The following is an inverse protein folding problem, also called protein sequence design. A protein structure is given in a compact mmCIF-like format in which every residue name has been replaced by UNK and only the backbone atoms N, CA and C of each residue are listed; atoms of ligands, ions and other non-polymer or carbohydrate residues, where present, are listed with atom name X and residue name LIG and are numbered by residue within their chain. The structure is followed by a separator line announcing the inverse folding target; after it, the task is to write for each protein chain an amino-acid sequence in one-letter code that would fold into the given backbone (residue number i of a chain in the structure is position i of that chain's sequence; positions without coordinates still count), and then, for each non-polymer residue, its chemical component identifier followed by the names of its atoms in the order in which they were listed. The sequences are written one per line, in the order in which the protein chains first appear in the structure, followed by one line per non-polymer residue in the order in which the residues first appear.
data_IF_620994825528
#
_entry.id   IF_620994825528
#
_cell.length_a   1.000
_cell.length_b   1.000
_cell.length_c   1.000
_cell.angle_alpha   90.00
_cell.angle_beta   90.00
_cell.angle_gamma   90.00
#
_symmetry.space_group_name_H-M   'P 1'
#
loop_
_entity.id
_entity.type
_entity.pdbx_description
1 polymer ?
#
# COMPACT_ATOMS: atom_id res chain seq x y z
N UNK A 1 19.40 -11.77 -11.27
CA UNK A 1 18.65 -10.27 -11.16
C UNK A 1 17.23 -11.30 -11.21
N UNK A 2 16.66 -10.80 -10.08
CA UNK A 2 14.99 -11.09 -9.38
C UNK A 2 14.40 -9.70 -9.47
N UNK A 3 13.32 -10.03 -10.45
CA UNK A 3 12.37 -8.39 -11.18
C UNK A 3 11.30 -9.15 -10.09
N UNK A 4 10.91 -8.03 -9.38
CA UNK A 4 9.75 -7.85 -8.50
C UNK A 4 8.93 -6.79 -9.07
N UNK A 5 7.09 -6.95 -9.22
CA UNK A 5 6.45 -5.93 -9.70
C UNK A 5 5.41 -5.71 -7.85
N UNK A 6 5.86 -4.21 -7.93
CA UNK A 6 4.64 -4.33 -6.57
C UNK A 6 4.03 -2.90 -7.13
N UNK A 7 2.59 -3.06 -6.45
CA UNK A 7 1.35 -2.19 -6.77
C UNK A 7 1.20 -1.61 -5.69
N UNK A 8 0.72 -0.40 -5.45
CA UNK A 8 0.08 0.43 -4.75
C UNK A 8 -1.10 0.97 -5.17
N UNK A 9 -2.51 0.94 -4.61
CA UNK A 9 -3.09 1.22 -4.39
C UNK A 9 -4.08 1.99 -3.37
N UNK A 10 -5.00 3.54 -2.92
CA UNK A 10 -5.80 3.67 -2.39
C UNK A 10 -6.92 3.14 -2.78
N UNK A 11 -7.93 2.08 -2.62
CA UNK A 11 -9.13 2.13 -3.53
C UNK A 11 -10.32 2.69 -2.80
N UNK A 12 -10.04 3.61 -2.37
CA UNK A 12 -11.30 3.94 -1.28
C UNK A 12 -12.45 3.47 -1.09
N UNK A 13 -12.61 2.44 -0.32
CA UNK A 13 -13.41 1.06 -0.46
C UNK A 13 -14.55 1.78 0.39
N UNK A 14 -14.93 2.87 1.30
CA UNK A 14 -15.75 3.63 1.66
C UNK A 14 -17.04 3.88 0.47
N UNK A 15 -16.30 3.91 -0.73
CA UNK A 15 -17.37 4.14 -2.14
C UNK A 15 -17.65 2.94 -2.88
N UNK A 16 -17.55 1.82 -1.89
CA UNK A 16 -18.31 0.57 -2.68
C UNK A 16 -17.71 0.11 -4.04
N UNK A 17 -16.09 0.39 -4.69
CA UNK A 17 -15.86 0.50 -6.19
C UNK A 17 -16.25 -1.01 -6.96
N UNK A 18 -16.17 -0.56 -8.11
CA UNK A 18 -16.37 -2.10 -8.56
C UNK A 18 -15.42 -3.29 -8.87
N UNK A 19 -15.63 -4.22 -7.97
CA UNK A 19 -14.53 -5.50 -7.82
C UNK A 19 -14.15 -6.02 -9.15
N UNK A 20 -15.09 -6.25 -9.69
CA UNK A 20 -14.53 -6.82 -11.19
C UNK A 20 -13.49 -5.65 -11.98
N UNK A 21 -14.01 -4.42 -11.99
CA UNK A 21 -13.27 -3.30 -12.45
C UNK A 21 -11.79 -3.29 -12.09
N UNK A 22 -11.83 -3.27 -10.71
CA UNK A 22 -10.55 -3.47 -9.82
C UNK A 22 -9.66 -4.48 -10.17
N UNK A 23 -10.29 -5.66 -10.21
CA UNK A 23 -9.35 -6.70 -10.77
C UNK A 23 -9.19 -7.06 -12.07
N UNK A 24 -9.80 -6.77 -12.84
CA UNK A 24 -9.37 -6.63 -14.52
C UNK A 24 -8.04 -5.47 -13.60
N UNK A 25 -7.81 -3.96 -13.14
CA UNK A 25 -7.01 -3.23 -13.36
C UNK A 25 -5.59 -3.75 -12.85
N UNK A 26 -6.12 -4.63 -11.73
CA UNK A 26 -5.00 -5.07 -10.92
C UNK A 26 -4.38 -6.38 -12.18
N UNK A 27 -4.96 -7.35 -12.57
CA UNK A 27 -4.06 -8.15 -13.21
C UNK A 27 -3.43 -7.39 -14.46
N UNK A 28 -4.08 -6.68 -15.27
CA UNK A 28 -3.41 -6.21 -16.20
C UNK A 28 -2.54 -5.46 -16.09
N UNK A 29 -2.28 -5.15 -14.96
CA UNK A 29 -0.69 -4.44 -14.60
C UNK A 29 0.17 -5.56 -14.03
N UNK A 30 -0.51 -6.80 -14.32
CA UNK A 30 0.57 -8.27 -13.74
C UNK A 30 1.62 -8.01 -12.29
N UNK A 31 1.02 -7.65 -11.69
CA UNK A 31 1.84 -7.08 -9.99
C UNK A 31 2.10 -8.50 -9.62
N UNK A 32 3.40 -8.76 -9.10
CA UNK A 32 3.25 -9.95 -7.96
C UNK A 32 3.20 -9.65 -6.68
N UNK A 33 2.83 -8.55 -5.83
CA UNK A 33 2.42 -8.12 -4.99
C UNK A 33 1.79 -6.80 -4.76
N UNK A 34 0.35 -6.31 -4.32
CA UNK A 34 -0.71 -5.93 -4.45
C UNK A 34 -0.66 -5.18 -3.08
N UNK A 35 -0.46 -4.02 -2.90
CA UNK A 35 -0.68 -3.16 -1.50
C UNK A 35 -1.80 -2.51 -1.83
N UNK A 36 -2.98 -2.90 -0.57
CA UNK A 36 -4.57 -1.70 -0.69
C UNK A 36 -4.31 -1.15 -0.10
N UNK A 37 -5.24 0.30 0.29
CA UNK A 37 -5.59 0.71 1.39
C UNK A 37 -6.60 1.44 1.63
N UNK A 38 -7.39 1.46 2.52
CA UNK A 38 -8.83 1.84 2.66
C UNK A 38 -10.01 0.80 2.11
N UNK A 39 -9.27 -0.50 2.48
CA UNK A 39 -9.86 -1.94 1.72
C UNK A 39 -10.81 -2.39 2.88
N UNK A 40 -12.04 -2.61 2.70
CA UNK A 40 -12.71 -3.58 3.43
C UNK A 40 -12.52 -4.79 3.77
N UNK A 41 -13.21 -5.45 4.38
CA UNK A 41 -12.52 -7.02 4.55
C UNK A 41 -12.61 -7.76 3.50
N UNK A 42 -13.79 -7.49 3.00
CA UNK A 42 -14.91 -8.39 2.47
C UNK A 42 -14.56 -7.86 1.07
N UNK A 43 -14.06 -6.63 0.57
CA UNK A 43 -13.41 -5.87 -0.23
C UNK A 43 -12.11 -6.94 -0.34
N UNK A 44 -11.10 -7.04 -0.35
CA UNK A 44 -10.19 -7.64 0.23
C UNK A 44 -10.45 -9.54 -0.50
N UNK A 45 -10.92 -9.53 0.17
CA UNK A 45 -11.42 -11.58 -0.07
C UNK A 45 -12.47 -11.36 -1.27
N UNK A 46 -13.30 -10.55 -2.12
CA UNK A 46 -13.87 -10.44 -3.12
C UNK A 46 -12.93 -10.45 -4.37
N UNK A 47 -11.37 -9.59 -3.81
CA UNK A 47 -10.64 -9.39 -4.84
C UNK A 47 -10.16 -10.41 -5.50
N UNK A 48 -9.65 -11.15 -4.00
CA UNK A 48 -8.62 -12.10 -3.77
C UNK A 48 -8.99 -13.27 -4.37
N UNK A 49 -10.55 -13.58 -4.31
CA UNK A 49 -11.10 -14.34 -4.95
C UNK A 49 -11.12 -14.00 -6.63
N UNK A 50 -11.81 -13.12 -7.10
CA UNK A 50 -11.60 -12.73 -8.49
C UNK A 50 -10.35 -13.10 -9.27
N UNK A 51 -9.18 -13.02 -8.45
CA UNK A 51 -8.00 -12.49 -9.06
C UNK A 51 -7.02 -14.38 -9.03
N UNK A 52 -7.75 -15.17 -7.97
CA UNK A 52 -7.53 -16.53 -7.56
C UNK A 52 -5.90 -16.14 -6.72
N UNK A 53 -6.07 -15.45 -5.96
CA UNK A 53 -4.69 -15.15 -5.09
C UNK A 53 -4.83 -15.45 -3.66
N UNK A 54 -3.70 -14.90 -2.97
CA UNK A 54 -3.82 -15.38 -1.38
C UNK A 54 -3.62 -13.84 -0.98
N UNK A 55 -4.44 -13.45 0.29
CA UNK A 55 -4.79 -12.11 1.06
C UNK A 55 -4.53 -12.41 2.17
N UNK A 56 -3.71 -11.44 2.72
CA UNK A 56 -3.80 -10.92 4.14
C UNK A 56 -4.48 -9.27 4.22
N UNK A 57 -5.44 -9.12 5.27
CA UNK A 57 -6.19 -8.19 5.91
C UNK A 57 -5.98 -7.35 7.46
N UNK A 58 -5.64 -6.01 7.48
CA UNK A 58 -5.69 -6.06 9.00
C UNK A 58 -6.62 -4.43 8.79
N UNK A 59 -6.87 -4.64 10.41
CA UNK A 59 -8.24 -3.40 10.13
C UNK A 59 -7.11 -2.35 10.79
N UNK A 60 -7.54 -1.12 9.87
CA UNK A 60 -6.93 0.39 10.40
C UNK A 60 -7.34 1.16 11.51
N UNK A 61 -9.22 0.91 11.24
CA UNK A 61 -10.07 1.46 12.40
C UNK A 61 -11.42 0.64 12.68
N UNK A 62 -12.21 0.97 13.64
CA UNK A 62 -13.27 0.39 13.39
C UNK A 62 -14.38 1.75 12.85
N UNK A 63 -15.62 0.99 12.42
CA UNK A 63 -16.53 2.28 11.89
C UNK A 63 -17.41 3.37 13.29
N UNK A 64 -17.94 4.17 13.28
CA UNK A 64 -18.37 4.95 13.67
C UNK A 64 -19.45 4.39 14.79
N UNK A 65 -20.35 3.11 14.53
CA UNK A 65 -20.85 2.27 15.04
C UNK A 65 -20.46 0.98 15.39
N UNK A 66 -20.32 0.27 16.48
CA UNK A 66 -19.97 -1.53 16.53
C UNK A 66 -21.13 -2.38 15.42
N UNK A 67 -22.57 -1.54 15.55
CA UNK A 67 -23.28 -2.30 14.50
C UNK A 67 -23.05 -2.49 13.15
N UNK A 68 -22.05 -1.42 12.58
CA UNK A 68 -21.51 -1.76 11.45
C UNK A 68 -19.89 -1.84 11.11
N UNK A 69 -19.86 -3.09 11.98
CA UNK A 69 -18.62 -3.36 12.37
C UNK A 69 -17.39 -3.69 10.70
N UNK A 70 -18.42 -4.27 9.69
CA UNK A 70 -17.95 -4.70 8.30
C UNK A 70 -17.52 -3.58 7.46
N UNK A 71 -17.58 -2.27 7.71
CA UNK A 71 -17.54 -1.22 7.16
C UNK A 71 -16.08 -0.97 7.52
N UNK A 72 -15.16 -1.48 9.03
CA UNK A 72 -14.02 -1.06 9.02
C UNK A 72 -13.02 -0.84 8.15
N UNK A 73 -12.72 -0.25 7.65
CA UNK A 73 -11.47 -0.18 6.51
C UNK A 73 -9.91 -0.73 7.31
N UNK A 74 -9.14 -1.16 6.02
CA UNK A 74 -7.82 -1.59 6.57
C UNK A 74 -6.95 -1.31 5.55
N UNK A 75 -6.36 -2.46 5.57
CA UNK A 75 -4.55 -2.41 4.39
C UNK A 75 -5.07 -4.33 4.29
N UNK A 76 -4.54 -4.59 3.17
CA UNK A 76 -4.31 -5.33 2.47
C UNK A 76 -3.15 -5.93 1.99
N UNK A 77 -2.45 -7.26 1.78
CA UNK A 77 -1.43 -7.50 0.21
C UNK A 77 -2.51 -8.31 0.12
N UNK A 78 -2.29 -8.52 -1.19
CA UNK A 78 -2.50 -9.69 -2.43
C UNK A 78 -1.42 -9.81 -3.22
N UNK A 79 -1.12 -11.22 -3.58
CA UNK A 79 0.02 -11.91 -4.43
C UNK A 79 -1.06 -13.36 -4.57
N UNK A 80 -0.29 -13.67 -5.91
CA UNK A 80 -0.23 -15.27 -6.36
C UNK A 80 0.78 -16.18 -5.95
N UNK A 81 1.70 -15.35 -4.96
CA UNK A 81 2.88 -16.20 -4.58
C UNK A 81 2.18 -16.59 -2.76
N UNK A 82 3.34 -17.17 -2.22
CA UNK A 82 3.69 -17.90 -0.64
C UNK A 82 3.07 -16.38 0.10
N UNK A 83 2.84 -16.48 1.30
CA UNK A 83 2.58 -15.38 2.29
C UNK A 83 3.07 -16.17 3.33
N UNK A 84 3.90 -15.46 4.04
CA UNK A 84 4.56 -15.89 5.65
C UNK A 84 5.08 -14.93 6.39
N UNK A 85 4.91 -14.61 7.58
CA UNK A 85 5.32 -14.09 8.58
C UNK A 85 4.33 -12.48 8.33
N UNK A 86 3.77 -12.38 8.73
CA UNK A 86 2.35 -11.89 8.82
C UNK A 86 2.83 -10.92 9.98
N UNK A 87 2.85 -9.53 9.97
CA UNK A 87 3.22 -8.71 10.97
C UNK A 87 2.20 -7.87 11.02
N UNK A 88 1.09 -7.28 12.19
CA UNK A 88 0.66 -5.57 12.04
C UNK A 88 0.76 -5.07 13.21
N UNK A 89 1.04 -3.93 13.18
CA UNK A 89 1.08 -3.05 14.32
C UNK A 89 0.35 -1.59 14.11
N UNK A 90 -0.05 -0.67 15.27
CA UNK A 90 -0.48 0.52 15.20
C UNK A 90 0.65 1.43 15.08
N UNK A 91 0.62 2.34 14.31
CA UNK A 91 1.81 3.38 14.23
C UNK A 91 0.98 4.22 14.55
N UNK A 92 0.10 4.67 15.57
CA UNK A 92 -0.63 6.12 15.84
C UNK A 92 -1.13 5.37 17.57
N UNK A 93 -0.19 5.10 18.19
CA UNK A 93 -0.08 4.86 19.59
C UNK A 93 -0.83 5.97 20.52
N UNK A 94 -1.92 5.17 21.36
CA UNK A 94 -2.60 6.18 22.18
C UNK A 94 -3.84 7.21 21.12
N UNK A 95 -4.04 6.89 19.85
CA UNK A 95 -5.38 7.17 19.28
C UNK A 95 -6.01 5.85 19.48
N UNK A 96 -7.21 6.49 19.46
CA UNK A 96 -8.28 5.58 19.59
C UNK A 96 -8.59 4.53 18.33
N UNK A 97 -8.65 3.49 18.23
CA UNK A 97 -9.24 2.63 17.54
C UNK A 97 -10.31 2.83 16.52
N UNK A 98 -11.53 3.58 17.28
CA UNK A 98 -12.94 4.15 17.05
C UNK A 98 -12.49 5.37 16.09
N UNK A 99 -11.28 5.88 15.81
CA UNK A 99 -11.09 7.18 14.77
C UNK A 99 -10.37 7.04 13.82
N UNK A 100 -11.09 7.71 12.62
CA UNK A 100 -10.21 7.81 11.29
C UNK A 100 -8.51 7.92 11.40
N UNK A 101 -8.45 8.60 12.66
CA UNK A 101 -7.18 9.20 12.86
C UNK A 101 -5.90 8.09 12.82
N UNK A 102 -6.54 6.72 13.78
CA UNK A 102 -5.42 5.50 14.04
C UNK A 102 -5.20 4.85 12.70
N UNK A 103 -3.73 4.74 12.51
CA UNK A 103 -3.07 4.16 11.62
C UNK A 103 -2.44 2.98 12.06
N UNK A 104 -2.07 2.11 11.08
CA UNK A 104 -1.70 1.05 11.28
C UNK A 104 -0.90 0.37 9.98
N UNK A 105 0.47 -0.64 10.03
CA UNK A 105 1.59 -0.66 9.51
C UNK A 105 1.27 -2.08 9.15
N UNK A 106 1.27 -3.31 8.46
CA UNK A 106 1.09 -4.32 7.50
C UNK A 106 2.69 -4.96 7.15
N UNK A 107 2.88 -5.88 7.43
CA UNK A 107 4.53 -6.74 6.27
C UNK A 107 4.09 -8.34 6.70
N UNK A 108 4.61 -8.61 5.21
CA UNK A 108 4.67 -9.72 4.96
C UNK A 108 6.09 -10.44 4.30
N UNK A 109 6.24 -11.55 3.96
CA UNK A 109 6.94 -12.24 3.06
C UNK A 109 6.43 -12.70 2.07
N UNK A 110 7.05 -12.28 1.12
CA UNK A 110 6.51 -12.85 -0.05
C UNK A 110 7.23 -13.90 -0.45
N UNK A 111 7.16 -15.18 -0.90
CA UNK A 111 7.69 -16.19 -1.51
C UNK A 111 7.94 -16.74 -2.41
N UNK A 112 8.38 -16.25 -3.92
CA UNK A 112 8.36 -17.36 -5.41
C UNK A 112 9.48 -18.03 -5.69
N UNK A 113 9.45 -19.40 -5.82
CA UNK A 113 10.62 -20.12 -6.65
C UNK A 113 12.21 -19.61 -6.07
N UNK A 114 12.20 -20.07 -4.77
CA UNK A 114 13.21 -19.88 -3.84
C UNK A 114 13.89 -18.43 -3.56
N UNK A 115 13.42 -17.51 -3.91
CA UNK A 115 13.24 -15.89 -4.07
C UNK A 115 12.01 -15.31 -2.38
N UNK A 116 12.76 -14.62 -2.35
CA UNK A 116 11.44 -13.56 -1.15
C UNK A 116 11.74 -12.12 -1.25
N UNK A 117 10.84 -11.36 -0.88
CA UNK A 117 10.46 -10.22 -0.73
C UNK A 117 9.57 -9.75 0.43
N UNK A 118 10.00 -9.13 1.65
CA UNK A 118 9.72 -8.29 2.39
C UNK A 118 8.60 -6.94 2.26
N UNK A 119 7.75 -7.35 1.88
CA UNK A 119 6.55 -6.29 1.82
C UNK A 119 6.12 -5.48 2.74
N UNK A 120 6.12 -4.38 3.19
CA UNK A 120 5.42 -3.37 4.02
C UNK A 120 4.17 -2.61 3.25
N UNK A 121 3.01 -2.61 3.65
CA UNK A 121 1.80 -1.79 3.74
C UNK A 121 1.40 -1.32 4.46
N UNK A 122 1.31 0.85 4.49
CA UNK A 122 0.87 1.52 4.97
C UNK A 122 0.27 2.65 4.44
N UNK A 123 -0.53 3.42 5.63
CA UNK A 123 -1.62 4.48 5.10
C UNK A 123 -1.15 5.59 6.23
N UNK A 124 -0.18 6.83 6.03
CA UNK A 124 0.03 7.62 7.19
C UNK A 124 -1.07 8.43 7.15
N UNK A 125 -0.80 9.28 8.23
CA UNK A 125 -1.84 10.45 8.02
C UNK A 125 -1.79 11.63 7.31
N UNK A 126 -3.01 12.06 7.21
CA UNK A 126 -3.27 12.83 6.14
C UNK A 126 -3.15 14.29 6.63
N UNK A 127 -2.76 14.82 7.50
CA UNK A 127 -2.91 16.09 7.93
C UNK A 127 -1.92 16.92 9.01
N UNK A 128 -1.13 16.13 9.42
CA UNK A 128 0.19 16.54 10.01
C UNK A 128 1.24 15.53 9.80
N UNK A 129 2.22 16.64 9.38
CA UNK A 129 3.63 16.29 9.21
C UNK A 129 4.66 15.43 10.19
N UNK A 130 4.95 16.26 11.19
CA UNK A 130 5.30 15.64 12.41
C UNK A 130 4.95 14.11 12.71
N UNK A 131 3.62 13.80 12.76
CA UNK A 131 2.75 12.69 12.91
C UNK A 131 3.33 11.61 11.70
N UNK A 132 3.30 11.88 10.58
CA UNK A 132 3.95 11.13 9.30
C UNK A 132 5.16 10.78 9.76
N UNK A 133 6.21 11.25 9.86
CA UNK A 133 7.72 11.36 9.92
C UNK A 133 7.60 10.06 11.45
N UNK A 134 6.61 10.47 12.38
CA UNK A 134 6.93 9.22 13.80
C UNK A 134 6.08 8.52 13.00
N UNK A 135 5.63 8.10 12.25
CA UNK A 135 4.63 7.04 11.79
C UNK A 135 5.44 5.95 10.90
N UNK A 136 6.11 6.94 10.00
CA UNK A 136 7.50 6.27 9.32
C UNK A 136 8.15 5.62 9.84
N UNK A 137 8.93 6.23 10.94
CA UNK A 137 9.46 5.29 12.12
C UNK A 137 9.34 4.61 12.96
N UNK A 138 7.77 3.94 12.66
CA UNK A 138 7.31 2.79 13.54
C UNK A 138 6.82 1.78 12.44
N UNK A 139 7.39 1.99 10.79
CA UNK A 139 7.26 1.18 9.79
C UNK A 139 8.69 0.33 10.08
N UNK A 140 9.99 0.67 10.40
CA UNK A 140 10.44 0.70 10.08
C UNK A 140 11.09 -0.87 10.47
N UNK A 141 11.16 -1.22 11.63
CA UNK A 141 10.97 -2.32 12.43
C UNK A 141 10.47 -3.37 11.63
N UNK A 142 9.39 -3.09 11.14
CA UNK A 142 8.62 -4.25 10.16
C UNK A 142 9.45 -4.70 8.94
N UNK A 143 10.43 -4.15 8.64
CA UNK A 143 11.14 -4.55 7.62
C UNK A 143 12.69 -4.63 7.65
N UNK A 144 13.60 -4.13 8.82
CA UNK A 144 14.71 -4.15 9.82
C UNK A 144 14.96 -5.79 9.45
N UNK A 145 16.39 -6.01 9.07
CA UNK A 145 16.72 -7.24 8.96
C UNK A 145 16.62 -8.08 7.99
N UNK A 146 15.20 -8.03 6.71
CA UNK A 146 14.63 -8.60 6.15
C UNK A 146 14.85 -8.14 4.66
N UNK A 147 15.69 -8.93 4.03
CA UNK A 147 15.69 -8.19 2.78
C UNK A 147 16.04 -8.83 1.45
N UNK A 148 15.71 -8.45 0.52
CA UNK A 148 15.12 -7.54 0.21
C UNK A 148 14.10 -7.08 0.76
N UNK A 149 13.84 -5.47 0.96
CA UNK A 149 12.77 -5.43 1.23
C UNK A 149 11.82 -3.96 0.54
N UNK A 150 10.69 -3.62 0.74
CA UNK A 150 9.57 -2.57 0.41
C UNK A 150 8.95 -1.94 0.99
N UNK A 151 8.89 -0.69 0.93
CA UNK A 151 7.11 -0.18 1.84
C UNK A 151 6.97 0.37 0.45
N UNK A 152 5.41 0.32 0.71
CA UNK A 152 4.47 0.53 -0.24
C UNK A 152 3.36 1.50 0.79
N UNK A 153 2.26 2.16 -0.35
CA UNK A 153 1.63 2.62 0.34
C UNK A 153 1.16 4.59 0.14
N UNK A 154 0.27 4.62 0.88
CA UNK A 154 -0.40 5.69 0.58
C UNK A 154 0.49 6.69 1.82
N UNK A 155 1.04 7.50 1.11
CA UNK A 155 1.88 8.00 2.39
C UNK A 155 1.41 9.57 2.90
N UNK A 156 0.61 9.81 1.81
CA UNK A 156 -0.07 11.32 2.15
C UNK A 156 1.34 12.41 2.38
N UNK A 157 2.51 11.78 1.93
CA UNK A 157 3.62 13.06 1.77
C UNK A 157 3.13 14.31 0.43
N UNK A 158 2.84 15.29 0.32
CA UNK A 158 2.94 15.73 -0.72
C UNK A 158 4.82 16.86 -0.52
N UNK A 159 5.50 16.70 -1.00
CA UNK A 159 6.96 16.75 -1.26
C UNK A 159 7.24 16.54 0.08
N UNK A 160 7.31 15.67 0.43
CA UNK A 160 7.93 15.86 1.99
C UNK A 160 8.79 15.18 2.01
N UNK A 161 10.55 15.44 1.64
CA UNK A 161 11.09 14.21 1.39
C UNK A 161 11.48 13.83 2.98
N UNK A 162 11.57 14.66 3.88
CA UNK A 162 11.51 14.47 5.48
C UNK A 162 11.12 12.89 5.67
N UNK A 163 10.29 12.53 5.44
CA UNK A 163 8.90 11.76 5.44
C UNK A 163 9.75 9.71 4.56
N UNK A 164 10.17 10.38 3.22
CA UNK A 164 10.85 9.86 2.71
C UNK A 164 12.30 9.43 3.22
N UNK A 165 13.07 10.55 3.76
CA UNK A 165 14.25 10.03 4.06
C UNK A 165 14.46 9.40 5.46
N UNK A 166 13.19 8.92 6.46
CA UNK A 166 13.37 8.30 7.47
C UNK A 166 13.22 6.96 7.18
N UNK A 167 12.64 6.31 5.82
CA UNK A 167 13.47 4.90 5.27
C UNK A 167 14.65 4.60 4.47
N UNK A 168 15.17 5.79 4.55
CA UNK A 168 16.69 5.78 4.19
C UNK A 168 17.71 5.06 5.13
N UNK A 169 17.42 4.90 6.44
CA UNK A 169 17.92 4.05 7.80
C UNK A 169 17.69 2.54 7.44
N UNK A 170 16.62 2.36 6.67
CA UNK A 170 16.27 0.85 6.40
C UNK A 170 16.91 0.45 4.60
N UNK A 171 17.92 1.53 4.30
CA UNK A 171 18.44 1.87 2.87
C UNK A 171 17.25 1.35 1.56
N UNK A 172 16.06 1.96 2.11
CA UNK A 172 15.60 2.12 0.83
C UNK A 172 15.24 3.69 0.25
N UNK A 173 15.34 3.53 -0.62
CA UNK A 173 15.13 5.05 -1.52
C UNK A 173 13.14 4.94 -2.38
N UNK A 174 13.21 6.34 -2.66
CA UNK A 174 12.01 6.45 -3.50
C UNK A 174 12.86 6.68 -5.06
N UNK A 175 12.27 5.87 -5.83
CA UNK A 175 12.36 5.59 -7.52
C UNK A 175 11.85 6.85 -8.22
N UNK A 176 10.90 7.52 -7.60
CA UNK A 176 10.29 8.53 -8.08
C UNK A 176 8.66 8.19 -8.90
N UNK A 177 8.55 8.75 -9.64
CA UNK A 177 6.90 8.16 -10.47
C UNK A 177 6.32 9.73 -10.56
N UNK A 178 5.09 9.15 -11.24
CA UNK A 178 4.34 10.49 -11.16
C UNK A 178 2.47 10.46 -10.18
N UNK A 179 2.14 11.89 -10.34
CA UNK A 179 1.09 11.92 -9.51
C UNK A 179 -0.08 10.89 -9.88
N UNK A 180 -0.39 10.48 -8.23
CA UNK A 180 -1.51 9.63 -7.98
C UNK A 180 -3.17 10.32 -7.53
N UNK A 181 -2.72 11.25 -7.50
CA UNK A 181 -4.12 12.34 -6.89
C UNK A 181 -4.34 13.45 -6.69
N UNK A 182 -5.87 13.94 -7.13
CA UNK A 182 -6.74 13.06 -7.61
C UNK A 182 -6.73 12.66 -8.76
N UNK A 183 -7.55 11.16 -8.97
CA UNK A 183 -7.19 10.29 -9.71
C UNK A 183 -8.27 11.13 -11.11
N UNK A 184 -8.89 11.66 -10.64
CA UNK A 184 -9.94 12.65 -11.95
C UNK A 184 -8.82 13.99 -12.90
N UNK A 185 -7.77 14.39 -12.55
CA UNK A 185 -6.58 15.08 -12.65
C UNK A 185 -5.82 15.64 -11.90
N UNK A 186 -4.62 13.95 -11.77
CA UNK A 186 -3.78 14.12 -10.85
C UNK A 186 -2.42 15.25 -10.87
N UNK A 187 -2.34 15.70 -9.49
CA UNK A 187 -1.87 16.88 -9.35
C UNK A 187 -0.66 17.15 -7.86
N UNK A 188 -0.83 15.70 -7.30
CA UNK A 188 -0.20 15.22 -6.07
C UNK A 188 0.28 14.15 -6.22
N UNK A 189 1.27 13.96 -5.50
CA UNK A 189 2.04 11.91 -5.40
C UNK A 189 2.09 12.03 -3.80
N UNK A 190 0.88 11.00 -3.70
CA UNK A 190 0.41 10.88 -2.29
C UNK A 190 0.95 9.12 -2.27
N UNK A 191 1.41 8.77 -3.24
CA UNK A 191 1.35 7.23 -3.05
C UNK A 191 2.67 6.55 -3.69
N UNK A 192 3.37 6.06 -3.15
CA UNK A 192 4.63 5.66 -2.89
C UNK A 192 5.08 3.96 -2.79
N UNK A 193 6.15 3.29 -3.58
CA UNK A 193 6.49 2.52 -2.99
C UNK A 193 8.29 2.19 -3.37
N UNK A 194 8.64 2.22 -1.98
CA UNK A 194 10.51 2.29 -1.97
C UNK A 194 10.85 0.96 -2.12
N UNK A 195 11.99 1.35 -2.55
CA UNK A 195 12.34 -0.16 -3.17
C UNK A 195 13.99 0.39 -2.46
N UNK A 196 14.87 -1.19 -2.21
CA UNK A 196 15.93 -1.29 -1.95
C UNK A 196 16.94 -0.50 -2.77
N UNK A 197 17.55 0.47 -1.89
CA UNK A 197 18.53 1.19 -2.40
C UNK A 197 19.93 0.72 -3.74
N UNK A 198 19.50 -0.75 -3.52
CA UNK A 198 20.47 -1.34 -4.52
C UNK A 198 19.96 -2.01 -5.78
N UNK A 199 18.26 -1.92 -5.45
CA UNK A 199 17.86 -1.69 -6.84
C UNK A 199 18.13 -1.64 -8.15
N UNK A 200 17.69 -2.04 -8.86
CA UNK A 200 17.41 -1.25 -10.50
C UNK A 200 16.32 -1.19 -10.80
N UNK A 201 15.75 0.06 -10.85
CA UNK A 201 13.90 0.74 -11.52
C UNK A 201 14.51 -0.41 -13.21
N UNK A 202 13.03 -0.76 -13.08
CA UNK A 202 12.91 -1.14 -14.64
C UNK A 202 11.75 -0.78 -15.23
N UNK A 203 10.64 -0.39 -14.64
CA UNK A 203 9.95 0.61 -15.06
C UNK A 203 8.77 1.18 -13.83
N UNK A 204 8.48 2.20 -14.15
CA UNK A 204 7.40 2.84 -13.40
C UNK A 204 6.12 3.10 -14.25
N UNK A 205 4.83 2.79 -13.41
CA UNK A 205 3.31 3.38 -13.69
C UNK A 205 2.30 4.01 -13.17
N UNK A 206 1.70 4.67 -13.87
CA UNK A 206 1.10 5.71 -13.07
C UNK A 206 -0.34 6.09 -14.45
N UNK A 207 -1.37 5.78 -14.57
CA UNK A 207 -2.21 6.02 -15.66
C UNK A 207 -2.22 7.77 -15.51
N UNK A 208 -3.08 8.12 -16.60
CA UNK A 208 -2.85 9.95 -16.78
C UNK A 208 -4.11 10.36 -16.04
N UNK A 209 -5.00 8.83 -15.55
CA UNK A 209 -6.03 9.76 -14.65
C UNK A 209 -7.22 10.26 -15.84
N UNK A 210 -8.32 10.27 -15.12
CA UNK A 210 -9.75 10.56 -16.04
C UNK A 210 -10.93 10.30 -14.93
N UNK A 211 -11.94 10.50 -15.29
CA UNK A 211 -13.62 10.29 -15.12
C UNK A 211 -13.32 8.94 -14.68
N UNK A 212 -13.22 7.84 -15.24
CA UNK A 212 -13.46 6.23 -15.59
C UNK A 212 -12.46 6.07 -14.18
N UNK A 213 -11.51 6.53 -13.39
CA UNK A 213 -10.24 6.61 -12.43
C UNK A 213 -11.28 6.97 -11.30
N UNK A 214 -11.96 7.96 -11.21
CA UNK A 214 -12.47 8.70 -10.74
C UNK A 214 -13.91 7.84 -10.09
N UNK A 215 -14.13 6.95 -11.03
CA UNK A 215 -15.47 6.20 -10.53
C UNK A 215 -15.13 4.96 -8.98
N UNK A 216 -13.64 4.67 -9.93
CA UNK A 216 -12.99 3.39 -9.23
C UNK A 216 -12.45 3.86 -7.65
N UNK A 217 -11.55 5.18 -7.51
CA UNK A 217 -11.19 5.44 -6.47
C UNK A 217 -10.82 7.10 -6.64
N UNK A 218 -10.72 8.00 -5.76
CA UNK A 218 -9.78 9.39 -5.77
C UNK A 218 -7.96 9.01 -5.92
N UNK A 219 -7.81 7.99 -5.62
CA UNK A 219 -6.28 7.78 -5.84
C UNK A 219 -6.19 6.84 -7.74
N UNK A 220 -5.29 7.08 -8.30
CA UNK A 220 -4.72 6.10 -9.37
C UNK A 220 -3.84 5.37 -8.41
N UNK A 221 -3.63 3.90 -9.15
CA UNK A 221 -2.49 2.82 -9.16
C UNK A 221 -1.01 3.13 -9.05
N UNK A 222 -0.19 2.81 -8.91
CA UNK A 222 0.94 3.02 -8.54
C UNK A 222 1.69 1.73 -8.72
N UNK A 223 2.75 1.40 -9.95
CA UNK A 223 3.39 0.28 -10.44
C UNK A 223 5.00 0.79 -10.12
N UNK A 224 5.46 -0.02 -9.73
CA UNK A 224 6.96 -0.33 -9.68
C UNK A 224 7.71 -1.63 -9.91
N UNK A 225 8.48 -1.61 -11.08
CA UNK A 225 9.14 -2.74 -11.26
C UNK A 225 10.55 -2.14 -11.00
N UNK A 226 11.53 -3.46 -10.37
CA UNK A 226 12.72 -3.50 -10.32
C UNK A 226 13.44 -4.71 -9.62
N UNK A 227 14.60 -5.03 -10.17
CA UNK A 227 15.41 -5.89 -9.83
C UNK A 227 16.61 -6.04 -9.06
N UNK A 228 16.73 -7.31 -7.84
CA UNK A 228 17.54 -7.07 -7.10
C UNK A 228 18.43 -8.00 -7.23
#
# INVERSE_FOLDING_TARGET
MTTWRVLTWNILGAHDPNLDVVSKVISGYLPDVVALQEVRRHQAGGLASRLGWKVVWTRKHYPFSPLVWWRAEGLAILTPHSIDDLISVSISPGVSTWTFKHRVAMAVTVSRTGETLRVANTHLASHDADERIAQARRVLPLIENRQPAVVAGDFNAVDELEVIREFGAAALVDPGGDYSNPSIAPRQRLDYVLIPESATVTAQVTPEGGESWNQLSDHLPVLVEFSV
#
